data_IF_894749726997
#
_entry.id   IF_894749726997
#
_cell.length_a   1.000
_cell.length_b   1.000
_cell.length_c   1.000
_cell.angle_alpha   90.00
_cell.angle_beta   90.00
_cell.angle_gamma   90.00
#
_symmetry.space_group_name_H-M   'P 1'
#
loop_
_entity.id
_entity.type
_entity.pdbx_description
1 polymer ?
#
# COMPACT_ATOMS: atom_id res chain seq x y z
N UNK A 1 1.28 15.63 49.37
CA UNK A 1 2.57 14.94 48.80
C UNK A 1 2.37 14.08 47.72
N UNK A 2 2.30 14.86 46.58
CA UNK A 2 1.96 14.46 45.12
C UNK A 2 3.36 13.70 44.63
N UNK A 3 3.00 12.33 44.70
CA UNK A 3 4.24 11.92 43.76
C UNK A 3 4.49 12.35 42.28
N UNK A 4 5.54 12.44 42.06
CA UNK A 4 5.97 13.00 40.55
C UNK A 4 5.76 11.85 39.84
N UNK A 5 5.01 12.00 38.67
CA UNK A 5 4.34 10.75 37.86
C UNK A 5 6.14 11.15 37.13
N UNK A 6 6.20 9.64 36.73
CA UNK A 6 7.32 9.60 36.18
C UNK A 6 7.11 10.35 34.23
N UNK A 7 8.28 10.91 33.66
CA UNK A 7 8.46 10.75 32.84
C UNK A 7 7.16 9.93 31.60
N UNK A 8 8.24 8.94 31.97
CA UNK A 8 7.88 7.54 30.86
C UNK A 8 6.04 7.57 30.97
N UNK A 9 5.47 7.14 32.36
CA UNK A 9 4.11 7.11 32.59
C UNK A 9 3.44 8.45 32.11
N UNK A 10 3.99 9.61 31.66
CA UNK A 10 3.36 10.86 31.08
C UNK A 10 3.29 10.55 29.39
N UNK A 11 4.61 10.15 29.01
CA UNK A 11 4.62 9.87 27.55
C UNK A 11 3.78 8.59 27.10
N UNK A 12 3.42 7.84 28.19
CA UNK A 12 2.26 6.50 27.59
C UNK A 12 1.26 6.89 27.69
N UNK A 13 0.99 7.66 28.24
CA UNK A 13 -0.99 7.87 28.49
C UNK A 13 -1.28 8.40 27.82
N UNK A 14 -0.28 9.71 27.13
CA UNK A 14 -0.31 10.85 25.59
C UNK A 14 -0.25 9.78 24.43
N UNK A 15 0.32 8.52 24.19
CA UNK A 15 0.44 7.89 23.61
C UNK A 15 -1.23 7.04 23.09
N UNK A 16 -1.46 6.35 24.34
CA UNK A 16 -2.50 5.70 24.02
C UNK A 16 -4.04 6.42 24.24
N UNK A 17 -3.71 7.60 24.60
CA UNK A 17 -4.78 8.86 24.29
C UNK A 17 -5.27 9.00 23.02
N UNK A 18 -4.33 9.04 22.28
CA UNK A 18 -4.13 9.65 21.13
C UNK A 18 -4.06 8.69 19.86
N UNK A 19 -4.03 7.00 20.53
CA UNK A 19 -4.55 5.94 19.82
C UNK A 19 -5.99 6.06 19.65
N UNK A 20 -6.19 5.98 21.00
CA UNK A 20 -8.05 5.79 21.54
C UNK A 20 -8.50 6.63 20.49
N UNK A 21 -8.09 8.22 20.27
CA UNK A 21 -8.42 9.27 19.74
C UNK A 21 -8.54 9.04 18.22
N UNK A 22 -7.23 8.47 17.67
CA UNK A 22 -7.27 7.98 15.93
C UNK A 22 -8.46 6.79 16.01
N UNK A 23 -8.43 5.95 16.53
CA UNK A 23 -9.84 4.88 15.92
C UNK A 23 -11.07 5.30 16.44
N UNK A 24 -11.40 6.15 17.34
CA UNK A 24 -12.32 6.90 17.87
C UNK A 24 -13.19 7.57 16.48
N UNK A 25 -12.20 8.68 16.11
CA UNK A 25 -11.76 9.48 14.62
C UNK A 25 -12.76 8.92 13.24
N UNK A 26 -11.72 7.67 13.15
CA UNK A 26 -11.92 6.55 12.24
C UNK A 26 -13.41 6.04 12.19
N UNK A 27 -13.70 5.36 13.36
CA UNK A 27 -15.01 4.90 13.33
C UNK A 27 -15.98 6.12 13.40
N UNK A 28 -15.95 7.08 13.39
CA UNK A 28 -16.74 8.72 13.37
C UNK A 28 -17.11 8.57 11.72
N UNK A 29 -15.70 8.59 11.35
CA UNK A 29 -15.65 8.35 9.85
C UNK A 29 -15.90 7.63 9.06
N UNK A 30 -16.30 6.39 9.50
CA UNK A 30 -17.08 5.18 8.82
C UNK A 30 -15.92 4.58 8.48
N UNK A 31 -14.97 4.41 8.73
CA UNK A 31 -13.46 4.24 8.34
C UNK A 31 -13.42 2.58 7.90
N UNK A 32 -14.32 1.90 8.54
CA UNK A 32 -14.38 0.38 8.22
C UNK A 32 -15.31 0.54 6.49
N UNK A 33 -16.34 1.18 6.52
CA UNK A 33 -17.22 0.69 5.87
C UNK A 33 -16.39 1.84 4.23
N UNK A 34 -15.90 2.68 4.19
CA UNK A 34 -14.52 2.89 3.43
C UNK A 34 -13.20 2.29 2.97
N UNK A 35 -13.14 1.11 4.05
CA UNK A 35 -11.91 0.57 3.54
C UNK A 35 -12.57 -1.18 2.76
N UNK A 36 -14.21 -1.48 2.91
CA UNK A 36 -14.84 -2.48 2.53
C UNK A 36 -15.41 -2.13 1.01
N UNK A 37 -15.80 -0.61 0.82
CA UNK A 37 -15.56 0.05 -0.46
C UNK A 37 -14.45 0.08 -1.50
N UNK A 38 -13.22 0.60 -0.65
CA UNK A 38 -11.67 0.43 -1.42
C UNK A 38 -11.70 -1.22 -1.78
N UNK A 39 -12.01 -2.19 -0.92
CA UNK A 39 -11.39 -3.49 -1.04
C UNK A 39 -12.54 -4.06 -2.62
N UNK A 40 -13.54 -3.81 -2.29
CA UNK A 40 -14.77 -4.22 -3.33
C UNK A 40 -14.03 -3.54 -4.52
N UNK A 41 -13.57 -2.42 -4.81
CA UNK A 41 -13.45 -1.59 -6.07
C UNK A 41 -11.64 -2.25 -6.78
N UNK A 42 -10.74 -2.28 -5.60
CA UNK A 42 -9.93 -3.12 -5.31
C UNK A 42 -9.79 -4.55 -6.49
N UNK A 43 -10.68 -5.67 -5.64
CA UNK A 43 -10.99 -6.59 -6.41
C UNK A 43 -10.97 -6.57 -7.95
N UNK A 44 -12.08 -5.53 -8.34
CA UNK A 44 -12.52 -5.55 -9.54
C UNK A 44 -11.62 -4.87 -10.39
N UNK A 45 -10.61 -3.98 -9.88
CA UNK A 45 -9.17 -3.13 -10.58
C UNK A 45 -8.40 -3.84 -10.41
N UNK A 46 -8.05 -5.14 -9.69
CA UNK A 46 -6.40 -5.46 -9.88
C UNK A 46 -6.12 -6.36 -11.11
N UNK A 47 -6.99 -6.85 -12.01
CA UNK A 47 -6.55 -8.17 -12.80
C UNK A 47 -6.06 -6.71 -14.40
N UNK A 48 -7.43 -6.04 -14.18
CA UNK A 48 -7.10 -5.02 -15.20
C UNK A 48 -6.00 -4.33 -15.08
N UNK A 49 -5.49 -3.93 -14.17
CA UNK A 49 -4.59 -3.26 -13.41
C UNK A 49 -3.02 -4.11 -13.87
N UNK A 50 -3.14 -4.96 -13.36
CA UNK A 50 -1.97 -6.14 -13.58
C UNK A 50 -1.79 -6.38 -15.32
N UNK A 51 -2.81 -6.32 -15.95
CA UNK A 51 -2.46 -6.51 -17.25
C UNK A 51 -2.05 -5.08 -17.59
N UNK A 52 -2.36 -3.77 -17.52
CA UNK A 52 -1.75 -2.83 -18.17
C UNK A 52 -0.18 -2.53 -17.49
N UNK A 53 -0.25 -2.97 -16.05
CA UNK A 53 1.38 -3.32 -15.83
C UNK A 53 2.35 -4.19 -16.34
N UNK A 54 1.59 -5.40 -16.99
CA UNK A 54 2.78 -6.37 -17.52
C UNK A 54 2.67 -5.37 -19.18
N UNK A 55 1.39 -4.94 -19.93
CA UNK A 55 1.34 -4.50 -21.11
C UNK A 55 2.86 -3.41 -21.21
N UNK A 56 3.14 -2.18 -20.06
CA UNK A 56 3.71 -1.72 -20.19
C UNK A 56 5.17 -1.86 -19.72
N UNK A 57 5.26 -2.86 -19.52
CA UNK A 57 6.64 -3.59 -18.93
C UNK A 57 7.59 -4.16 -19.85
N UNK A 58 6.76 -4.94 -20.45
CA UNK A 58 7.04 -5.91 -21.40
C UNK A 58 7.78 -5.77 -22.55
N UNK A 59 7.63 -4.03 -22.86
CA UNK A 59 9.03 -3.85 -23.61
C UNK A 59 9.92 -3.65 -23.24
N UNK A 60 10.34 -3.75 -22.16
CA UNK A 60 11.73 -3.98 -21.01
C UNK A 60 12.54 -5.59 -20.09
N UNK A 61 11.21 -5.90 -20.05
CA UNK A 61 11.59 -7.23 -19.18
C UNK A 61 10.90 -8.27 -20.16
N UNK A 62 11.35 -10.03 -20.15
CA UNK A 62 10.70 -10.86 -20.74
C UNK A 62 9.29 -11.18 -19.74
N UNK A 63 8.77 -11.72 -20.37
CA UNK A 63 7.09 -11.98 -19.17
C UNK A 63 6.98 -12.95 -18.70
N UNK A 64 8.06 -14.10 -18.78
CA UNK A 64 8.41 -14.79 -17.84
C UNK A 64 9.22 -14.29 -16.07
N UNK A 65 9.65 -13.34 -16.63
CA UNK A 65 10.85 -12.41 -15.37
C UNK A 65 9.57 -11.56 -14.62
N UNK A 66 8.92 -10.91 -15.40
CA UNK A 66 8.00 -9.91 -14.96
C UNK A 66 6.30 -10.87 -13.88
N UNK A 67 5.95 -11.92 -14.45
CA UNK A 67 5.14 -12.49 -13.71
C UNK A 67 5.64 -13.43 -12.38
N UNK A 68 6.97 -13.96 -12.76
CA UNK A 68 7.87 -14.36 -11.32
C UNK A 68 8.20 -13.30 -10.50
N UNK A 69 8.17 -12.24 -10.97
CA UNK A 69 8.32 -10.69 -9.74
C UNK A 69 7.17 -10.65 -9.45
N UNK A 70 6.16 -10.68 -10.38
CA UNK A 70 4.79 -10.20 -9.98
C UNK A 70 4.05 -11.04 -8.97
N UNK A 71 4.27 -12.74 -9.08
CA UNK A 71 3.68 -13.31 -7.98
C UNK A 71 4.64 -13.46 -6.64
N UNK A 72 5.65 -13.43 -6.15
CA UNK A 72 6.49 -12.95 -5.41
C UNK A 72 6.01 -11.86 -3.98
N UNK A 73 5.84 -10.60 -5.37
CA UNK A 73 5.13 -9.19 -4.73
C UNK A 73 4.17 -9.61 -4.15
N UNK A 74 3.13 -10.34 -5.18
CA UNK A 74 1.63 -10.97 -4.37
C UNK A 74 1.27 -11.66 -3.59
N UNK A 75 2.61 -12.49 -3.45
CA UNK A 75 2.50 -13.35 -1.94
C UNK A 75 3.25 -12.85 -0.90
N UNK A 76 3.77 -11.59 -0.67
CA UNK A 76 4.02 -10.98 0.07
C UNK A 76 3.34 -9.88 0.46
N UNK A 77 2.75 -9.60 -0.35
CA UNK A 77 0.69 -8.61 0.10
C UNK A 77 -0.64 -9.36 0.53
N UNK A 78 -0.42 -10.69 -0.32
CA UNK A 78 -2.05 -11.38 -0.04
C UNK A 78 -1.35 -13.37 -0.05
N UNK A 79 -0.82 -13.93 1.05
CA UNK A 79 0.02 -15.12 0.87
C UNK A 79 -0.92 -15.96 0.25
N UNK A 80 -0.41 -16.96 -0.75
CA UNK A 80 -1.42 -18.13 -1.33
C UNK A 80 -2.34 -17.17 -1.95
N UNK A 81 -2.29 -16.16 -2.42
CA UNK A 81 -3.38 -15.64 -4.01
C UNK A 81 -2.66 -14.92 -4.84
N UNK A 82 -1.27 -15.15 -4.63
CA UNK A 82 -0.54 -14.98 -6.08
C UNK A 82 -0.86 -15.81 -7.47
N UNK A 83 -0.90 -17.14 -7.07
CA UNK A 83 -1.15 -18.08 -8.39
C UNK A 83 -2.52 -18.13 -8.69
N UNK A 84 -3.41 -17.84 -8.59
CA UNK A 84 -4.52 -17.62 -9.18
C UNK A 84 -4.75 -16.38 -10.63
N UNK A 85 -3.81 -14.91 -9.40
CA UNK A 85 -4.04 -13.98 -10.60
C UNK A 85 -2.71 -14.04 -11.27
N UNK A 86 -1.73 -14.49 -11.06
CA UNK A 86 -0.39 -14.65 -12.23
C UNK A 86 -1.04 -15.36 -13.44
N UNK A 87 -1.69 -16.89 -13.18
CA UNK A 87 -1.88 -17.69 -14.11
C UNK A 87 -3.30 -16.84 -14.88
N UNK A 88 -4.11 -16.17 -14.64
CA UNK A 88 -5.46 -15.07 -15.14
C UNK A 88 -5.04 -14.35 -15.82
N UNK A 89 -3.24 -13.59 -15.56
CA UNK A 89 -2.76 -12.71 -16.27
C UNK A 89 -1.67 -13.61 -17.59
N UNK A 90 -1.19 -14.81 -17.28
CA UNK A 90 -0.85 -15.55 -18.06
C UNK A 90 -1.72 -16.11 -19.36
N UNK A 91 -2.59 -16.58 -19.11
CA UNK A 91 -3.72 -17.11 -19.75
C UNK A 91 -4.01 -15.99 -20.78
N UNK A 92 -4.14 -14.36 -20.22
CA UNK A 92 -4.61 -13.58 -21.01
C UNK A 92 -3.83 -13.02 -21.95
N UNK A 93 -1.99 -12.89 -21.43
CA UNK A 93 -0.73 -12.77 -22.06
C UNK A 93 -0.82 -13.79 -23.41
N UNK A 94 -1.26 -15.33 -23.52
CA UNK A 94 -1.15 -15.94 -24.21
C UNK A 94 -2.08 -15.56 -26.05
N UNK A 95 -3.34 -14.34 -24.84
CA UNK A 95 -4.39 -14.33 -26.51
C UNK A 95 -4.32 -12.49 -26.49
N UNK A 96 -3.26 -12.07 -26.30
CA UNK A 96 -2.83 -10.34 -26.67
C UNK A 96 -3.43 -10.36 -28.24
N UNK A 97 -2.98 -11.17 -28.73
CA UNK A 97 -3.45 -10.50 -30.46
C UNK A 97 -4.79 -10.35 -30.75
N UNK A 98 -5.65 -10.29 -29.87
CA UNK A 98 -7.09 -9.85 -30.18
C UNK A 98 -7.24 -8.48 -29.12
N UNK A 99 -6.36 -8.01 -28.24
CA UNK A 99 -6.50 -6.32 -28.15
C UNK A 99 -6.58 -5.25 -28.73
N UNK A 100 -7.77 -5.18 -28.97
CA UNK A 100 -8.34 -3.88 -29.67
C UNK A 100 -8.04 -2.88 -29.05
N UNK A 101 -8.82 -1.23 -29.42
CA UNK A 101 -8.69 -0.28 -28.85
C UNK A 101 -9.85 -0.28 -27.49
N UNK A 102 -11.24 -0.90 -27.88
CA UNK A 102 -12.02 -1.60 -26.96
C UNK A 102 -11.71 -1.89 -25.38
N UNK A 103 -10.93 -2.97 -26.19
CA UNK A 103 -10.28 -3.68 -24.50
C UNK A 103 -9.81 -3.02 -23.47
N UNK A 104 -8.39 -2.17 -24.48
CA UNK A 104 -7.30 -0.84 -24.02
C UNK A 104 -8.10 -0.31 -23.10
N UNK A 105 -9.47 0.46 -23.61
CA UNK A 105 -10.68 1.33 -22.78
C UNK A 105 -11.11 1.05 -21.79
N UNK A 106 -11.69 -0.61 -22.20
CA UNK A 106 -12.35 -1.27 -20.76
C UNK A 106 -10.94 -1.15 -19.58
N UNK A 107 -9.96 -1.99 -19.54
CA UNK A 107 -8.98 -2.27 -19.12
C UNK A 107 -8.29 -0.69 -18.24
N UNK A 108 -8.15 -0.01 -19.03
CA UNK A 108 -8.14 1.48 -18.60
C UNK A 108 -9.26 2.26 -17.45
N UNK A 109 -10.29 2.01 -17.68
CA UNK A 109 -11.59 2.51 -17.33
C UNK A 109 -11.81 1.69 -15.93
N UNK A 110 -11.98 0.21 -16.16
CA UNK A 110 -11.58 -0.96 -14.82
C UNK A 110 -10.82 0.01 -14.27
N UNK A 111 -9.06 -0.24 -14.44
CA UNK A 111 -8.33 -0.17 -13.63
C UNK A 111 -8.35 0.95 -12.59
N UNK A 112 -9.01 1.64 -13.04
CA UNK A 112 -9.25 3.60 -12.39
C UNK A 112 -10.64 3.33 -11.65
N UNK A 113 -11.24 2.61 -11.22
CA UNK A 113 -12.17 2.41 -10.41
C UNK A 113 -11.57 2.18 -8.48
N UNK A 114 -10.98 2.38 -8.39
CA UNK A 114 -10.11 1.48 -7.05
C UNK A 114 -9.47 2.92 -6.86
N UNK A 115 -8.71 3.56 -7.82
CA UNK A 115 -7.90 4.74 -7.57
C UNK A 115 -8.99 6.19 -7.22
N UNK A 116 -10.44 6.03 -8.17
CA UNK A 116 -11.24 7.26 -7.62
C UNK A 116 -12.27 7.12 -6.78
N UNK A 117 -12.15 5.51 -5.95
CA UNK A 117 -12.85 5.44 -4.69
C UNK A 117 -11.58 5.48 -3.49
N UNK A 118 -10.79 5.01 -3.54
CA UNK A 118 -9.64 5.48 -2.42
C UNK A 118 -8.75 7.36 -2.17
N UNK A 119 -9.73 7.68 -3.70
CA UNK A 119 -9.15 9.14 -3.79
C UNK A 119 -10.42 9.78 -2.51
N UNK A 120 -11.54 9.52 -3.09
CA UNK A 120 -13.01 9.84 -2.48
C UNK A 120 -12.56 9.18 -0.70
N UNK A 121 -12.31 8.60 -0.67
CA UNK A 121 -12.16 8.10 0.63
C UNK A 121 -11.31 8.58 1.71
N UNK A 122 -9.89 8.63 1.04
CA UNK A 122 -9.07 9.65 1.85
C UNK A 122 -9.65 11.52 1.75
N UNK A 123 -10.46 11.70 0.89
CA UNK A 123 -10.98 13.07 0.59
C UNK A 123 -12.01 13.15 2.22
N UNK A 124 -12.87 11.77 2.79
CA UNK A 124 -13.73 11.93 3.36
C UNK A 124 -12.74 11.93 4.85
N UNK A 125 -11.83 11.78 5.34
CA UNK A 125 -11.17 11.53 6.23
C UNK A 125 -10.24 12.93 6.19
N UNK A 126 -9.43 13.40 5.39
CA UNK A 126 -8.71 15.06 5.33
C UNK A 126 -10.26 15.96 5.06
N UNK A 127 -11.10 15.83 5.13
CA UNK A 127 -12.38 16.96 5.51
C UNK A 127 -12.07 17.96 5.87
N UNK A 128 -11.22 18.24 6.87
CA UNK A 128 -11.03 19.72 7.26
C UNK A 128 -10.01 20.24 6.63
N UNK A 129 -9.60 20.21 5.52
CA UNK A 129 -8.70 20.61 4.60
C UNK A 129 -9.66 20.87 3.02
N UNK A 130 -10.99 20.98 2.84
CA UNK A 130 -11.62 20.81 1.46
C UNK A 130 -11.78 22.25 1.79
N UNK A 131 -10.74 22.72 1.31
CA UNK A 131 -11.37 24.44 1.00
C UNK A 131 -11.39 24.69 -0.49
N UNK A 132 -12.35 24.30 -0.87
CA UNK A 132 -13.07 25.19 -2.70
C UNK A 132 -11.63 24.94 -3.35
N UNK A 133 -10.80 23.68 -3.92
CA UNK A 133 -10.07 23.73 -5.08
C UNK A 133 -10.54 22.65 -5.42
N UNK A 134 -11.53 22.62 -6.24
CA UNK A 134 -12.02 21.99 -7.18
C UNK A 134 -10.37 21.62 -7.91
N UNK A 135 -9.73 20.32 -7.55
CA UNK A 135 -9.30 19.35 -8.53
C UNK A 135 -9.70 19.18 -9.88
N UNK A 136 -8.45 20.05 -11.23
CA UNK A 136 -9.25 19.98 -12.65
C UNK A 136 -9.89 18.32 -12.81
N UNK A 137 -10.29 17.73 -13.59
CA UNK A 137 -11.26 16.40 -13.43
C UNK A 137 -10.30 15.95 -14.53
N UNK A 138 -9.40 16.28 -15.27
CA UNK A 138 -8.23 15.78 -16.06
C UNK A 138 -6.84 15.18 -15.20
N UNK A 139 -6.44 15.95 -13.87
CA UNK A 139 -5.74 15.47 -13.33
C UNK A 139 -5.85 14.06 -12.90
N UNK A 140 -7.16 14.40 -11.92
CA UNK A 140 -7.51 12.98 -11.30
C UNK A 140 -7.43 11.74 -12.41
N UNK A 141 -8.26 12.33 -13.43
CA UNK A 141 -8.03 11.26 -14.02
C UNK A 141 -6.62 10.96 -14.93
N UNK A 142 -5.62 11.43 -14.22
CA UNK A 142 -4.55 11.03 -14.91
C UNK A 142 -3.54 10.17 -13.68
N UNK A 143 -3.89 10.77 -12.28
CA UNK A 143 -3.36 9.95 -11.40
C UNK A 143 -3.33 8.31 -11.31
N UNK A 144 -3.76 7.61 -11.81
CA UNK A 144 -3.88 6.56 -12.12
C UNK A 144 -2.93 5.58 -12.53
N UNK A 145 -2.76 6.13 -13.62
CA UNK A 145 -1.52 5.76 -15.17
C UNK A 145 -0.44 6.35 -14.66
N UNK A 146 -0.27 7.23 -13.54
CA UNK A 146 1.23 7.85 -12.96
C UNK A 146 1.62 7.53 -11.84
N UNK A 147 0.52 6.59 -11.20
CA UNK A 147 0.96 5.38 -10.19
C UNK A 147 0.82 3.68 -10.72
N UNK A 148 0.33 3.31 -12.29
CA UNK A 148 0.79 2.28 -13.07
C UNK A 148 2.55 2.70 -13.13
N UNK A 149 2.49 3.40 -13.69
CA UNK A 149 4.30 3.81 -14.44
C UNK A 149 4.76 3.98 -13.23
N UNK A 150 4.88 4.67 -12.12
CA UNK A 150 5.27 4.41 -10.54
C UNK A 150 5.80 3.35 -9.94
N UNK A 151 4.54 2.91 -9.89
CA UNK A 151 4.72 0.90 -9.37
C UNK A 151 5.57 0.36 -10.52
N UNK A 152 5.50 0.14 -11.76
CA UNK A 152 6.12 0.14 -13.12
C UNK A 152 7.39 0.03 -12.95
N UNK A 153 8.09 0.76 -12.52
CA UNK A 153 9.64 1.75 -12.18
C UNK A 153 9.87 0.66 -11.38
N UNK A 154 9.37 0.84 -9.97
CA UNK A 154 9.30 0.47 -8.73
C UNK A 154 9.63 -0.81 -9.09
N UNK A 155 8.95 -1.73 -9.60
CA UNK A 155 8.81 -3.33 -10.02
C UNK A 155 10.18 -3.73 -10.66
N UNK A 156 10.32 -2.25 -11.87
CA UNK A 156 11.71 -3.05 -12.53
C UNK A 156 13.06 -2.66 -11.87
N UNK A 157 13.06 -1.43 -11.38
CA UNK A 157 14.36 -0.90 -10.33
C UNK A 157 14.45 -2.69 -9.12
N UNK A 158 13.17 -2.84 -8.66
CA UNK A 158 13.78 -4.04 -7.64
C UNK A 158 14.21 -5.63 -8.61
N UNK A 159 13.71 -5.97 -9.85
CA UNK A 159 13.87 -7.15 -10.44
C UNK A 159 15.61 -6.12 -11.23
N UNK A 160 16.13 -5.14 -11.26
CA UNK A 160 16.90 -5.26 -12.27
C UNK A 160 18.60 -5.14 -10.86
N UNK A 161 17.52 -4.88 -9.63
CA UNK A 161 18.39 -5.25 -8.42
C UNK A 161 19.01 -6.39 -8.07
N UNK A 162 17.45 -6.86 -8.02
CA UNK A 162 17.92 -8.29 -7.60
C UNK A 162 18.67 -9.07 -8.61
N UNK A 163 18.68 -9.39 -9.71
CA UNK A 163 19.86 -9.54 -10.75
C UNK A 163 21.00 -9.08 -10.46
N UNK A 164 21.14 -8.29 -10.18
CA UNK A 164 22.74 -7.56 -10.28
C UNK A 164 23.21 -8.33 -8.71
N UNK A 165 22.46 -8.20 -7.57
CA UNK A 165 22.87 -8.91 -6.38
C UNK A 165 22.46 -10.62 -6.75
N UNK A 166 22.19 -11.23 -7.48
CA UNK A 166 22.20 -12.43 -7.43
C UNK A 166 23.51 -12.58 -8.15
N UNK A 167 24.09 -12.01 -9.49
CA UNK A 167 25.22 -11.70 -9.83
C UNK A 167 26.55 -11.38 -9.40
N UNK A 168 26.02 -10.41 -8.22
CA UNK A 168 27.19 -10.17 -7.01
C UNK A 168 27.47 -11.44 -6.35
N UNK A 169 26.36 -12.23 -5.81
CA UNK A 169 26.04 -13.00 -4.69
C UNK A 169 26.88 -14.08 -5.19
N UNK A 170 27.01 -14.60 -6.12
CA UNK A 170 27.97 -15.84 -6.49
C UNK A 170 29.22 -15.57 -6.50
N UNK A 171 30.21 -14.12 -6.07
CA UNK A 171 31.54 -14.38 -6.46
C UNK A 171 31.37 -14.17 -4.81
N UNK A 172 32.38 -14.87 -4.46
CA UNK A 172 33.45 -15.25 -2.98
C UNK A 172 33.78 -13.99 -3.26
N UNK A 173 33.88 -12.85 -1.87
CA UNK A 173 34.28 -11.89 -1.57
C UNK A 173 35.02 -12.19 -0.50
N UNK A 174 36.41 -12.54 -0.85
CA UNK A 174 37.72 -12.97 -0.29
C UNK A 174 38.01 -11.51 0.78
N UNK A 175 37.65 -11.40 1.75
CA UNK A 175 37.48 -10.03 2.39
C UNK A 175 38.16 -10.31 3.38
N UNK A 176 39.75 -10.06 3.54
CA UNK A 176 40.42 -10.60 4.89
C UNK A 176 40.82 -12.14 5.17
N UNK A 177 41.01 -12.97 4.52
CA UNK A 177 40.91 -14.29 4.54
C UNK A 177 39.50 -15.26 5.08
N UNK A 178 37.88 -14.60 5.48
CA UNK A 178 36.80 -14.94 5.63
C UNK A 178 36.00 -14.64 4.36
N UNK A 179 36.19 -15.86 3.94
CA UNK A 179 34.41 -16.27 2.57
C UNK A 179 33.66 -15.95 3.45
N UNK A 180 32.76 -14.92 3.11
CA UNK A 180 31.13 -14.36 3.62
C UNK A 180 30.38 -14.56 2.93
N UNK A 181 29.65 -15.38 2.81
CA UNK A 181 28.85 -15.56 1.81
C UNK A 181 27.51 -14.40 1.90
N UNK A 182 27.33 -13.44 0.39
CA UNK A 182 26.32 -12.35 0.74
C UNK A 182 25.28 -12.64 0.88
N UNK A 183 24.84 -13.71 1.08
CA UNK A 183 23.37 -14.29 0.52
C UNK A 183 22.39 -13.83 1.70
N UNK A 184 22.95 -13.54 2.63
CA UNK A 184 22.19 -12.95 3.97
C UNK A 184 21.78 -11.92 3.93
N UNK A 185 23.25 -10.68 3.70
CA UNK A 185 23.19 -9.25 3.08
C UNK A 185 22.39 -8.74 1.92
N UNK A 186 22.51 -9.77 1.04
CA UNK A 186 21.45 -9.03 -0.14
C UNK A 186 20.05 -8.85 0.22
N UNK A 187 19.52 -9.82 1.05
CA UNK A 187 18.52 -10.26 1.34
C UNK A 187 17.99 -9.25 2.20
N UNK A 188 19.14 -9.07 2.81
CA UNK A 188 18.56 -7.60 4.14
C UNK A 188 18.38 -6.57 3.30
N UNK A 189 18.94 -5.82 2.40
CA UNK A 189 18.95 -4.89 1.73
C UNK A 189 17.95 -5.23 0.35
N UNK A 190 17.61 -5.99 0.12
CA UNK A 190 16.23 -6.23 -0.81
C UNK A 190 15.14 -6.13 0.31
N UNK A 191 14.80 -6.39 1.26
CA UNK A 191 14.18 -5.95 2.00
C UNK A 191 13.62 -4.68 2.65
N UNK A 192 15.25 -3.99 2.84
CA UNK A 192 15.00 -2.64 3.34
C UNK A 192 14.35 -2.07 1.76
N UNK A 193 14.79 -2.12 0.87
CA UNK A 193 14.58 -1.43 -0.42
C UNK A 193 13.07 -1.38 -0.34
N UNK A 194 12.48 -2.43 -0.30
CA UNK A 194 11.04 -3.41 -0.46
C UNK A 194 10.09 -2.05 0.55
N UNK A 195 10.68 -2.37 2.10
CA UNK A 195 10.24 -1.65 2.97
C UNK A 195 10.02 -0.21 2.75
N UNK A 196 11.19 0.89 2.08
CA UNK A 196 11.42 1.76 1.96
C UNK A 196 10.94 2.51 0.80
N UNK A 197 10.43 1.29 -0.13
CA UNK A 197 9.01 1.73 -1.69
C UNK A 197 8.43 1.81 -1.31
N UNK A 198 7.60 1.01 -0.58
CA UNK A 198 6.76 1.02 0.41
C UNK A 198 6.03 1.77 1.22
N UNK A 199 6.83 2.38 2.07
CA UNK A 199 6.46 3.52 2.94
C UNK A 199 6.51 4.92 1.71
N UNK A 200 7.13 5.17 0.73
CA UNK A 200 7.55 5.79 0.13
C UNK A 200 6.47 6.22 -0.88
N UNK A 201 5.96 4.95 -1.48
CA UNK A 201 4.48 5.03 -2.08
C UNK A 201 4.07 5.12 -1.28
N UNK A 202 3.15 4.58 -0.19
CA UNK A 202 2.11 5.40 1.08
C UNK A 202 1.98 6.68 1.21
N UNK A 203 4.04 7.19 1.79
CA UNK A 203 3.80 8.72 1.63
C UNK A 203 3.28 9.47 -0.04
N UNK A 204 3.10 9.20 -1.19
CA UNK A 204 3.34 9.45 -2.26
C UNK A 204 1.75 9.46 -2.55
N UNK A 205 0.98 8.78 -1.77
CA UNK A 205 -0.46 8.75 -1.55
C UNK A 205 -1.18 9.52 -1.07
N UNK A 206 -0.79 9.30 0.12
CA UNK A 206 -1.33 10.55 1.07
C UNK A 206 -1.12 12.23 0.56
N UNK A 207 0.05 12.06 -0.38
CA UNK A 207 0.42 13.67 -0.58
C UNK A 207 -0.03 13.99 -1.87
N UNK A 208 -0.44 13.34 -2.79
CA UNK A 208 -0.94 13.30 -4.26
C UNK A 208 -2.15 12.97 -4.20
N UNK A 209 -3.04 12.01 -3.50
CA UNK A 209 -4.57 11.76 -3.80
C UNK A 209 -5.65 12.73 -2.99
N UNK A 210 -4.85 13.07 -1.67
CA UNK A 210 -5.86 14.04 -0.96
C UNK A 210 -5.91 15.56 -1.87
N UNK A 211 -7.20 16.38 -2.09
CA UNK A 211 -7.42 17.67 -2.65
C UNK A 211 -6.80 18.39 -1.36
N UNK A 212 -5.69 18.96 -1.49
CA UNK A 212 -5.14 20.16 -0.74
C UNK A 212 -3.35 19.80 -0.52
N UNK A 213 -2.48 20.91 0.05
CA UNK A 213 -1.20 20.91 0.00
C UNK A 213 -0.78 20.44 1.17
N UNK A 214 -0.59 19.00 0.86
CA UNK A 214 -0.04 18.38 2.27
C UNK A 214 1.47 18.39 2.58
N UNK A 215 2.01 19.10 3.52
CA UNK A 215 3.64 18.83 3.83
C UNK A 215 4.02 17.86 3.55
N UNK A 216 4.96 17.28 3.03
CA UNK A 216 5.68 16.14 2.87
C UNK A 216 6.19 15.33 4.23
N UNK A 217 6.46 15.95 5.14
CA UNK A 217 6.78 15.64 6.30
C UNK A 217 5.46 14.97 6.96
N UNK A 218 4.18 15.60 6.93
CA UNK A 218 3.08 14.64 7.35
C UNK A 218 2.79 13.77 6.55
N UNK A 219 2.87 13.59 5.08
CA UNK A 219 2.72 12.35 4.40
C UNK A 219 3.56 11.08 5.10
N UNK A 220 5.10 11.58 5.36
CA UNK A 220 5.89 10.74 5.34
C UNK A 220 5.55 9.94 7.19
N UNK A 221 5.49 10.46 7.98
CA UNK A 221 4.71 10.34 9.28
C UNK A 221 3.81 9.58 9.04
N UNK A 222 2.69 9.27 8.06
CA UNK A 222 1.37 8.52 7.55
C UNK A 222 1.99 7.50 7.06
N UNK A 223 3.08 7.99 5.99
CA UNK A 223 3.30 6.70 5.33
C UNK A 223 4.27 5.65 6.63
N UNK A 224 5.40 6.35 6.91
CA UNK A 224 6.00 5.55 8.46
C UNK A 224 4.73 4.39 8.99
N UNK A 225 3.89 5.14 9.55
CA UNK A 225 2.86 4.49 10.63
C UNK A 225 1.86 3.61 9.79
N UNK A 226 1.44 4.02 8.44
CA UNK A 226 1.02 3.08 7.84
C UNK A 226 1.91 1.66 7.42
N UNK A 227 2.81 1.97 7.02
CA UNK A 227 3.85 1.01 6.84
C UNK A 227 4.29 -0.13 7.46
N UNK A 228 4.67 0.25 8.74
CA UNK A 228 5.09 -0.45 10.15
C UNK A 228 3.41 -1.38 10.43
N UNK A 229 2.36 -0.29 10.60
CA UNK A 229 1.20 -1.53 10.49
C UNK A 229 0.90 -2.13 9.55
N UNK A 230 1.21 -2.46 8.27
CA UNK A 230 0.90 -3.03 7.05
C UNK A 230 1.99 -4.19 7.66
N UNK A 231 3.33 -4.12 7.96
CA UNK A 231 4.21 -4.93 8.39
C UNK A 231 3.86 -5.62 9.49
N UNK A 232 3.41 -5.21 10.70
CA UNK A 232 2.48 -5.91 11.58
C UNK A 232 1.68 -6.80 10.77
N UNK A 233 0.71 -6.64 9.98
CA UNK A 233 -0.51 -7.34 9.57
C UNK A 233 -0.40 -8.03 8.61
N UNK A 234 0.80 -7.72 8.30
CA UNK A 234 1.41 -9.52 7.39
C UNK A 234 1.71 -10.14 7.49
N UNK A 235 2.36 -10.16 8.80
CA UNK A 235 2.88 -11.27 9.49
C UNK A 235 1.25 -12.28 10.09
N UNK A 236 0.88 -11.46 10.47
CA UNK A 236 -0.31 -11.94 11.26
C UNK A 236 -1.74 -12.63 10.17
N UNK A 237 -2.00 -11.80 9.01
CA UNK A 237 -2.51 -12.59 7.91
C UNK A 237 -1.48 -13.81 7.43
N UNK A 238 -0.51 -13.90 6.97
CA UNK A 238 0.47 -14.92 6.69
C UNK A 238 -0.06 -15.84 7.80
N UNK A 239 -0.03 -15.94 9.13
CA UNK A 239 -0.49 -16.90 10.17
C UNK A 239 -1.87 -17.04 9.62
N UNK A 240 -2.52 -16.57 9.98
CA UNK A 240 -4.08 -16.72 9.44
C UNK A 240 -4.70 -17.82 8.33
N UNK A 241 -3.89 -17.18 7.13
CA UNK A 241 -4.07 -18.17 6.00
C UNK A 241 -3.08 -19.40 6.08
N UNK A 242 -2.05 -19.61 6.78
CA UNK A 242 -1.30 -20.71 7.10
C UNK A 242 -2.34 -21.39 8.13
N UNK A 243 -3.19 -20.82 8.75
CA UNK A 243 -3.93 -21.80 9.97
C UNK A 243 -5.34 -22.06 9.10
N UNK A 244 -5.81 -21.34 8.20
CA UNK A 244 -7.31 -21.39 7.43
C UNK A 244 -7.01 -22.43 6.29
N UNK A 245 -5.63 -22.06 5.20
CA UNK A 245 -5.49 -23.16 4.85
C UNK A 245 -6.17 -24.46 4.80
N UNK A 246 -6.47 -25.03 6.05
CA UNK A 246 -7.21 -26.44 6.53
C UNK A 246 -8.65 -26.15 6.30
N UNK A 247 -9.16 -25.35 6.24
CA UNK A 247 -10.45 -25.09 5.60
C UNK A 247 -10.79 -24.70 4.40
N UNK A 248 -10.18 -24.53 3.75
CA UNK A 248 -10.13 -24.05 2.20
C UNK A 248 -10.74 -24.82 1.35
N UNK A 249 -10.81 -26.45 1.67
CA UNK A 249 -11.34 -27.64 1.19
C UNK A 249 -13.10 -27.61 1.46
N UNK A 250 -13.62 -26.52 1.97
CA UNK A 250 -15.37 -26.25 2.02
C UNK A 250 -15.67 -25.31 1.17
N UNK A 251 -14.49 -24.19 0.75
CA UNK A 251 -15.22 -23.06 0.05
C UNK A 251 -14.47 -23.00 -1.11
N UNK A 252 -13.71 -23.78 -1.84
CA UNK A 252 -13.40 -24.27 -3.29
C UNK A 252 -12.87 -22.82 -3.77
N UNK A 253 -13.27 -21.77 -4.77
CA UNK A 253 -12.93 -20.72 -5.82
C UNK A 253 -13.37 -19.76 -4.70
N UNK A 254 -14.33 -19.66 -4.01
CA UNK A 254 -15.10 -18.57 -3.45
C UNK A 254 -13.77 -18.24 -2.38
N UNK A 255 -13.53 -19.48 -1.78
CA UNK A 255 -12.29 -19.19 -0.87
C UNK A 255 -11.38 -17.64 -1.15
N UNK A 256 -10.72 -18.09 -2.13
CA UNK A 256 -9.54 -17.27 -2.65
C UNK A 256 -10.45 -15.99 -3.11
N UNK A 257 -11.79 -15.34 -3.44
CA UNK A 257 -12.04 -14.61 -3.86
C UNK A 257 -12.62 -13.89 -2.38
N UNK A 258 -13.02 -14.55 -1.66
CA UNK A 258 -13.13 -13.51 0.32
C UNK A 258 -11.59 -13.39 0.45
N UNK A 259 -10.69 -14.41 0.24
CA UNK A 259 -9.41 -13.92 1.12
C UNK A 259 -8.63 -12.76 0.51
N UNK A 260 -8.96 -12.47 -0.93
CA UNK A 260 -8.71 -11.22 -1.44
C UNK A 260 -9.27 -10.36 -0.92
N UNK A 261 -10.36 -10.07 -1.16
CA UNK A 261 -11.25 -9.08 -0.41
C UNK A 261 -11.15 -8.91 1.00
N UNK A 262 -10.86 -9.97 2.05
CA UNK A 262 -10.51 -9.16 3.25
C UNK A 262 -9.10 -8.69 3.18
N UNK A 263 -8.20 -9.33 2.45
CA UNK A 263 -6.80 -8.77 1.97
C UNK A 263 -6.35 -7.25 1.90
N UNK A 264 -7.34 -6.97 1.05
CA UNK A 264 -7.41 -5.93 0.61
C UNK A 264 -8.52 -4.44 1.24
N UNK A 265 -9.56 -5.40 2.11
CA UNK A 265 -10.06 -4.55 3.20
C UNK A 265 -9.50 -4.26 4.40
N UNK A 266 -8.78 -5.21 4.92
CA UNK A 266 -7.48 -4.82 5.70
C UNK A 266 -6.05 -3.83 5.43
N UNK A 267 -6.04 -4.16 4.39
CA UNK A 267 -4.87 -3.36 3.67
C UNK A 267 -5.39 -1.85 3.44
N UNK A 268 -6.16 -1.51 2.86
CA UNK A 268 -7.09 -0.02 3.09
C UNK A 268 -7.76 0.43 4.23
N UNK A 269 -7.81 -0.38 5.09
CA UNK A 269 -8.12 -0.28 6.55
C UNK A 269 -6.77 0.48 7.28
N UNK A 270 -5.65 -0.19 7.22
CA UNK A 270 -4.02 0.59 7.54
C UNK A 270 -3.88 1.55 6.56
N UNK A 271 -4.35 1.71 5.76
CA UNK A 271 -4.01 3.03 4.94
C UNK A 271 -4.89 4.05 5.22
N UNK A 272 -5.86 4.07 5.32
CA UNK A 272 -6.69 5.02 6.00
C UNK A 272 -6.59 5.31 7.33
N UNK A 273 -6.33 4.12 8.51
CA UNK A 273 -5.66 4.79 9.51
C UNK A 273 -4.86 5.50 9.65
N UNK A 274 -3.66 5.29 8.58
CA UNK A 274 -2.27 6.52 8.61
C UNK A 274 -2.84 7.40 8.15
N UNK A 275 -3.77 7.85 6.86
CA UNK A 275 -4.22 9.29 6.82
C UNK A 275 -5.07 9.97 8.12
N UNK A 276 -5.61 8.71 8.95
CA UNK A 276 -6.23 9.64 9.86
C UNK A 276 -5.55 9.88 11.37
N UNK A 277 -4.47 9.63 11.32
CA UNK A 277 -3.53 9.94 12.28
C UNK A 277 -2.43 11.12 11.47
N UNK A 278 -2.39 11.45 10.69
CA UNK A 278 -2.07 12.59 9.72
C UNK A 278 -2.94 13.37 9.99
N UNK A 279 -4.17 13.65 9.69
CA UNK A 279 -5.04 14.60 10.00
C UNK A 279 -5.25 15.27 11.50
N UNK A 280 -4.79 13.93 12.52
CA UNK A 280 -5.14 14.21 13.85
C UNK A 280 -4.09 15.25 14.21
N UNK A 281 -2.72 14.40 13.81
CA UNK A 281 -1.40 14.99 13.76
C UNK A 281 -1.65 16.44 13.49
N UNK A 282 -1.79 17.16 12.43
CA UNK A 282 -2.28 18.38 11.81
C UNK A 282 -3.13 19.38 12.44
N UNK A 283 -4.25 18.55 13.45
CA UNK A 283 -5.30 19.14 14.26
C UNK A 283 -4.49 19.67 15.53
N UNK A 284 -3.64 19.56 15.89
CA UNK A 284 -3.07 19.38 17.27
C UNK A 284 -2.90 20.74 17.88
N UNK A 285 -1.78 21.65 16.19
CA UNK A 285 -0.97 23.02 16.60
C UNK A 285 -2.27 24.48 16.79
N UNK A 286 -3.79 24.02 16.03
CA UNK A 286 -4.74 24.89 15.90
C UNK A 286 -5.61 24.65 17.00
N UNK A 287 -5.38 23.80 17.68
CA UNK A 287 -6.19 24.12 19.47
C UNK A 287 -5.46 24.75 20.55
N UNK A 288 -3.73 25.04 20.53
CA UNK A 288 -3.45 25.91 21.56
C UNK A 288 -3.16 26.86 21.30
N UNK A 289 -3.54 27.62 19.95
CA UNK A 289 -3.24 28.41 19.17
C UNK A 289 -4.61 29.50 20.01
N UNK A 290 -6.23 28.55 19.50
CA UNK A 290 -7.45 28.95 19.75
C UNK A 290 -7.53 28.97 21.50
N UNK A 291 -6.91 28.23 22.27
CA UNK A 291 -6.43 28.09 23.58
C UNK A 291 -5.85 29.72 24.25
N UNK A 292 -4.69 30.09 23.64
CA UNK A 292 -4.26 31.09 24.44
C UNK A 292 -4.94 32.11 23.78
N UNK A 293 -5.55 32.50 22.36
CA UNK A 293 -5.97 33.47 21.83
C UNK A 293 -7.95 34.40 22.46
N UNK A 294 -8.53 33.18 23.84
CA UNK A 294 -9.06 33.85 24.51
C UNK A 294 -8.76 33.83 26.14
N UNK A 295 -8.65 34.84 26.26
CA UNK A 295 -8.32 35.60 27.80
C UNK A 295 -9.99 35.66 28.01
N UNK A 296 -10.70 34.91 29.19
CA UNK A 296 -11.78 35.39 29.44
C UNK A 296 -12.03 36.82 29.94
#
# INVERSE_FOLDING_TARGET
MSIPSSPILALTRDSLVFVRRVVATFMQNQGLLLAGAIAYYMLLSILPLLILLVLALSPFLAEEQLLATLSRYLDLMAPGLADPLVEQLAKFLGHRQVTGGVLLATLLFSSSLAFTVLEKSLATIFHHRIKKHRRHWITSALIPYAYILVIGAGLLLVTLASGALEALGTREINVFGHIRSLEGTAGALLYAMGLTGEILLLSSIYMVMPTGHLSWRHALIGGITAGLLWELTRHLLAWFFATLSKVGVLYGSFATAISLLLSFEIAATVLLVGAQVIALYEQRPRRHKASAADPG
#
